data_IF_258891310149
#
_entry.id   IF_258891310149
#
_cell.length_a   1.000
_cell.length_b   1.000
_cell.length_c   1.000
_cell.angle_alpha   90.00
_cell.angle_beta   90.00
_cell.angle_gamma   90.00
#
_symmetry.space_group_name_H-M   'P 1'
#
loop_
_entity.id
_entity.type
_entity.pdbx_description
1 polymer ?
#
# COMPACT_ATOMS: atom_id res chain seq x y z
N UNK A 1 -25.95 2.18 -9.44
CA UNK A 1 -24.97 1.84 -10.26
C UNK A 1 -23.63 2.51 -9.58
N UNK A 2 -23.86 3.35 -8.56
CA UNK A 2 -22.51 4.37 -8.74
C UNK A 2 -21.94 3.91 -7.14
N UNK A 3 -22.44 2.68 -6.49
CA UNK A 3 -21.43 2.56 -4.83
C UNK A 3 -20.63 1.33 -4.84
N UNK A 4 -20.42 0.95 -6.11
CA UNK A 4 -19.37 -0.21 -5.78
C UNK A 4 -18.06 -0.14 -6.22
N UNK A 5 -17.75 0.62 -6.54
CA UNK A 5 -16.44 1.98 -6.20
C UNK A 5 -15.67 2.12 -5.39
N UNK A 6 -16.50 1.88 -4.32
CA UNK A 6 -15.98 2.70 -2.71
C UNK A 6 -14.80 1.55 -2.12
N UNK A 7 -13.98 1.58 -2.67
CA UNK A 7 -13.24 0.39 -2.45
C UNK A 7 -11.59 0.87 -2.16
N UNK A 8 -11.42 2.00 -2.02
CA UNK A 8 -10.55 2.64 -1.28
C UNK A 8 -11.02 3.73 0.28
N UNK A 9 -10.77 1.75 1.08
CA UNK A 9 -11.36 2.22 2.58
C UNK A 9 -10.37 3.83 3.20
N UNK A 10 -9.08 3.64 2.78
CA UNK A 10 -8.09 4.92 3.22
C UNK A 10 -9.19 6.25 3.29
N UNK A 11 -9.62 6.32 2.80
CA UNK A 11 -10.56 7.74 2.00
C UNK A 11 -11.78 7.71 3.44
N UNK A 12 -11.98 6.97 3.77
CA UNK A 12 -12.94 7.20 4.69
C UNK A 12 -12.35 7.80 6.36
N UNK A 13 -10.99 8.31 6.01
CA UNK A 13 -10.51 8.20 7.52
C UNK A 13 -10.34 10.01 7.90
N UNK A 14 -10.08 10.75 6.94
CA UNK A 14 -9.93 11.61 7.17
C UNK A 14 -11.24 12.82 6.74
N UNK A 15 -12.64 12.09 6.90
CA UNK A 15 -13.82 12.75 6.33
C UNK A 15 -14.57 13.66 7.67
N UNK A 16 -14.20 12.85 8.75
CA UNK A 16 -15.21 12.52 10.24
C UNK A 16 -14.44 13.23 11.35
N UNK A 17 -13.12 13.83 11.08
CA UNK A 17 -12.70 14.59 12.50
C UNK A 17 -12.68 16.30 12.30
N UNK A 18 -13.27 17.21 12.67
CA UNK A 18 -12.90 18.29 13.34
C UNK A 18 -12.60 18.41 14.35
N UNK A 19 -10.58 18.50 13.86
CA UNK A 19 -9.69 18.40 14.85
C UNK A 19 -9.28 20.17 14.96
N UNK A 20 -8.91 20.68 15.91
CA UNK A 20 -8.65 22.12 16.03
C UNK A 20 -6.92 21.71 15.84
N UNK A 21 -7.19 22.56 14.49
CA UNK A 21 -6.01 22.21 13.35
C UNK A 21 -4.46 22.59 14.14
N UNK A 22 -5.16 24.12 14.62
CA UNK A 22 -3.65 24.60 15.03
C UNK A 22 -2.82 24.29 15.61
N UNK A 23 -3.01 23.35 16.75
CA UNK A 23 -2.11 22.90 17.74
C UNK A 23 -1.01 22.09 17.41
N UNK A 24 -0.98 21.38 16.58
CA UNK A 24 -0.15 20.54 16.11
C UNK A 24 0.58 20.44 14.87
N UNK A 25 0.29 21.67 14.60
CA UNK A 25 1.67 22.25 13.37
C UNK A 25 2.99 22.40 13.81
N UNK A 26 3.30 22.82 14.99
CA UNK A 26 4.61 22.96 15.58
C UNK A 26 5.59 21.62 15.82
N UNK A 27 4.43 20.56 15.54
CA UNK A 27 5.13 19.25 15.91
C UNK A 27 5.55 18.45 14.36
N UNK A 28 4.88 19.15 13.43
CA UNK A 28 5.07 18.86 11.99
C UNK A 28 6.32 19.16 11.26
N UNK A 29 7.52 19.45 12.07
CA UNK A 29 8.83 19.17 10.67
C UNK A 29 9.19 18.14 10.55
N UNK A 30 10.00 17.92 8.99
CA UNK A 30 9.84 16.89 8.44
C UNK A 30 10.13 15.46 9.02
N UNK A 31 11.59 15.23 10.00
CA UNK A 31 11.14 14.21 10.80
C UNK A 31 10.59 13.38 11.70
N UNK A 32 9.38 14.55 11.81
CA UNK A 32 8.01 13.81 12.67
C UNK A 32 6.77 13.22 11.76
N UNK A 33 7.33 14.23 10.61
CA UNK A 33 5.68 13.40 9.74
C UNK A 33 6.08 12.56 8.79
N UNK A 34 7.92 12.17 8.25
CA UNK A 34 8.48 11.52 8.19
C UNK A 34 7.92 9.97 9.17
N UNK A 35 8.90 10.51 10.53
CA UNK A 35 8.33 9.10 11.26
C UNK A 35 6.50 8.91 11.44
N UNK A 36 5.91 9.77 11.20
CA UNK A 36 4.45 9.67 11.58
C UNK A 36 3.46 9.00 10.60
N UNK A 37 4.15 9.32 9.44
CA UNK A 37 3.92 8.55 7.80
C UNK A 37 4.26 7.11 7.32
N UNK A 38 5.44 7.11 7.71
CA UNK A 38 6.69 5.90 7.94
C UNK A 38 5.73 4.70 7.60
N UNK A 39 4.78 4.46 8.28
CA UNK A 39 3.68 2.89 8.37
C UNK A 39 2.90 2.75 7.33
N UNK A 40 2.36 3.82 6.38
CA UNK A 40 1.74 4.19 5.68
C UNK A 40 2.44 3.74 4.21
N UNK A 41 4.02 4.26 3.74
CA UNK A 41 4.55 3.92 3.00
C UNK A 41 4.68 2.52 3.01
N UNK A 42 5.01 2.18 3.82
CA UNK A 42 5.45 0.20 4.68
C UNK A 42 4.27 -0.87 3.95
N UNK A 43 2.71 -0.38 4.45
CA UNK A 43 1.76 -0.94 4.08
C UNK A 43 1.53 -0.49 2.33
N UNK A 44 1.37 0.45 1.99
CA UNK A 44 1.28 0.53 0.34
C UNK A 44 2.01 -0.59 -0.72
N UNK A 45 3.24 0.16 0.26
CA UNK A 45 4.61 -0.75 -0.64
C UNK A 45 4.27 -1.87 -0.88
N UNK A 46 4.13 -2.53 0.46
CA UNK A 46 3.77 -3.89 0.18
C UNK A 46 2.13 -4.22 -0.49
N UNK A 47 0.97 -3.58 -0.32
CA UNK A 47 0.03 -3.87 -1.28
C UNK A 47 0.18 -4.03 -2.27
N UNK A 48 0.60 -2.99 -3.14
CA UNK A 48 1.45 -2.91 -4.30
C UNK A 48 2.04 -4.11 -5.07
N UNK A 49 3.02 -4.12 -3.78
CA UNK A 49 3.77 -5.41 -4.67
C UNK A 49 3.33 -6.50 -4.03
N UNK A 50 1.70 -6.86 -3.99
CA UNK A 50 1.35 -7.71 -3.86
C UNK A 50 0.32 -8.67 -4.57
N UNK A 51 -0.31 -9.80 -4.77
CA UNK A 51 -1.43 -10.62 -5.85
C UNK A 51 -0.53 -10.36 -7.12
N UNK A 52 0.33 -10.37 -7.45
CA UNK A 52 1.03 -11.07 -9.10
C UNK A 52 0.93 -11.80 -9.61
N UNK A 53 0.51 -12.97 -8.61
CA UNK A 53 0.70 -14.53 -9.12
C UNK A 53 -0.63 -14.99 -8.38
N UNK A 54 -0.65 -16.53 -8.94
CA UNK A 54 -1.62 -16.96 -7.81
C UNK A 54 -1.44 -18.95 -8.55
N UNK A 55 -0.31 -18.55 -9.54
CA UNK A 55 0.25 -19.92 -9.85
C UNK A 55 1.13 -19.83 -10.56
N UNK A 56 2.32 -20.38 -11.13
CA UNK A 56 3.79 -20.24 -12.12
C UNK A 56 3.36 -20.81 -13.20
N UNK A 57 2.14 -21.56 -14.01
CA UNK A 57 1.42 -21.49 -15.50
C UNK A 57 1.19 -20.87 -16.29
N UNK A 58 1.68 -20.24 -17.33
CA UNK A 58 1.10 -19.50 -18.40
C UNK A 58 1.07 -20.20 -19.50
N UNK A 59 -0.06 -19.56 -20.23
CA UNK A 59 -0.40 -20.45 -21.30
C UNK A 59 0.53 -19.91 -22.35
N UNK A 60 0.60 -21.61 -23.25
CA UNK A 60 1.10 -20.79 -24.36
C UNK A 60 0.48 -20.64 -25.46
N UNK A 61 -0.92 -21.00 -25.48
CA UNK A 61 -1.91 -20.26 -26.47
C UNK A 61 -2.19 -19.01 -26.04
N UNK A 62 -3.26 -18.33 -26.32
CA UNK A 62 -3.57 -16.90 -26.52
C UNK A 62 -4.93 -17.52 -24.94
N UNK A 63 -4.39 -16.57 -23.90
CA UNK A 63 -4.92 -16.41 -22.43
C UNK A 63 -5.49 -15.36 -21.93
N UNK A 64 -6.63 -14.75 -21.85
CA UNK A 64 -7.46 -14.18 -21.07
C UNK A 64 -7.80 -14.02 -19.94
N UNK A 65 -7.22 -12.75 -18.72
CA UNK A 65 -7.70 -13.21 -17.19
C UNK A 65 -8.12 -11.44 -16.74
N UNK A 66 -9.37 -11.67 -16.19
CA UNK A 66 -9.89 -10.46 -15.24
C UNK A 66 -9.73 -11.08 -13.75
N UNK A 67 -9.09 -9.88 -13.00
CA UNK A 67 -8.79 -10.82 -11.54
C UNK A 67 -9.57 -9.56 -10.94
N UNK A 68 -9.89 -10.06 -9.35
CA UNK A 68 -9.62 -8.46 -8.43
C UNK A 68 -8.73 -9.08 -7.45
N UNK A 69 -7.89 -8.33 -6.87
CA UNK A 69 -6.76 -8.84 -6.21
C UNK A 69 -7.21 -8.02 -4.37
N UNK A 70 -6.96 -8.85 -3.28
CA UNK A 70 -7.46 -8.11 -2.28
C UNK A 70 -6.08 -8.39 -1.49
N UNK A 71 -5.99 -7.56 -0.87
CA UNK A 71 -5.16 -7.81 0.69
C UNK A 71 -5.36 -7.49 1.62
N UNK A 72 -4.88 -7.97 2.87
CA UNK A 72 -4.99 -7.52 4.53
C UNK A 72 -3.77 -7.66 5.40
N UNK A 73 -3.07 -6.14 4.98
CA UNK A 73 -1.70 -6.18 5.69
C UNK A 73 -1.94 -5.93 7.14
N UNK A 74 -0.86 -6.81 7.71
CA UNK A 74 -1.31 -6.33 9.70
C UNK A 74 0.15 -5.58 9.56
N UNK A 75 -0.10 -4.68 10.76
CA UNK A 75 0.46 -3.80 11.24
C UNK A 75 1.48 -4.03 13.07
N UNK A 76 2.80 -4.19 12.60
CA UNK A 76 3.41 -4.61 14.23
C UNK A 76 3.12 -3.48 14.85
N UNK A 77 3.13 -4.11 15.93
CA UNK A 77 3.02 -3.19 17.10
C UNK A 77 4.25 -1.82 17.40
N UNK A 78 5.08 -1.97 16.82
CA UNK A 78 6.40 -0.77 16.97
C UNK A 78 5.98 -0.11 16.03
N UNK A 79 4.74 -0.03 14.70
CA UNK A 79 5.22 1.00 13.98
C UNK A 79 3.46 1.51 14.05
N UNK A 80 2.95 1.59 15.43
CA UNK A 80 1.30 2.04 15.69
C UNK A 80 2.75 3.16 16.64
N UNK A 81 3.86 3.47 16.86
CA UNK A 81 3.77 4.86 17.42
C UNK A 81 5.52 5.01 17.08
N UNK A 82 6.09 6.50 17.33
CA UNK A 82 7.03 7.06 17.18
C UNK A 82 7.82 7.82 18.28
N UNK A 83 8.95 8.10 18.35
CA UNK A 83 9.33 9.29 19.12
C UNK A 83 9.00 10.70 18.49
N UNK A 84 8.59 11.08 18.97
CA UNK A 84 8.37 12.69 18.27
C UNK A 84 10.35 13.46 18.28
N UNK A 85 10.96 14.03 17.65
CA UNK A 85 11.86 15.16 17.37
C UNK A 85 10.90 16.15 18.06
N UNK A 86 11.45 17.05 19.51
CA UNK A 86 11.02 18.10 20.06
C UNK A 86 12.49 19.11 20.25
N UNK A 87 11.62 20.80 20.34
CA UNK A 87 12.72 21.21 20.56
C UNK A 87 13.35 20.79 22.19
N UNK A 88 14.59 21.92 22.50
CA UNK A 88 14.95 21.21 23.95
C UNK A 88 14.12 21.71 24.93
N UNK A 89 13.87 21.20 26.29
CA UNK A 89 13.59 21.56 27.00
C UNK A 89 12.11 20.89 27.34
N UNK A 90 11.64 19.76 26.34
CA UNK A 90 10.32 19.35 26.52
C UNK A 90 10.79 18.13 26.78
N UNK A 91 9.97 17.20 27.31
CA UNK A 91 9.56 15.63 27.78
C UNK A 91 9.13 14.87 26.69
N UNK A 92 10.12 13.77 26.27
CA UNK A 92 9.52 12.98 25.33
C UNK A 92 8.97 11.88 25.46
N UNK A 93 7.72 11.61 24.79
CA UNK A 93 6.85 10.17 24.93
C UNK A 93 6.65 9.31 23.88
N UNK A 94 6.36 8.42 23.28
CA UNK A 94 6.30 7.73 22.40
C UNK A 94 4.72 8.47 21.59
N UNK A 95 4.47 8.75 20.35
CA UNK A 95 3.01 9.09 20.02
C UNK A 95 2.77 8.13 18.83
N UNK A 96 1.27 8.52 18.29
CA UNK A 96 1.05 7.81 17.56
C UNK A 96 1.39 7.90 16.19
N UNK A 97 1.73 7.49 15.82
CA UNK A 97 1.78 6.72 14.11
C UNK A 97 0.41 6.99 13.10
N UNK A 98 0.13 7.05 11.72
CA UNK A 98 -0.79 7.45 11.21
C UNK A 98 -1.46 6.23 11.66
N UNK A 99 -1.23 5.16 12.37
CA UNK A 99 -2.14 3.74 12.51
C UNK A 99 -2.10 3.56 13.53
N UNK A 100 -1.66 4.21 14.32
CA UNK A 100 -1.94 4.25 15.74
C UNK A 100 -3.12 4.60 16.75
N UNK A 101 -3.08 5.20 18.03
CA UNK A 101 -4.54 5.02 18.66
C UNK A 101 -4.80 6.50 17.65
N UNK A 102 -6.58 6.65 17.61
CA UNK A 102 -7.12 8.23 17.87
C UNK A 102 -6.83 9.09 18.61
N UNK A 103 -5.54 9.18 19.30
CA UNK A 103 -4.64 10.37 20.21
C UNK A 103 -4.00 10.40 19.76
N UNK A 104 -3.05 11.67 19.97
CA UNK A 104 -2.54 12.48 19.85
C UNK A 104 -1.54 12.76 21.58
N UNK A 105 -0.64 12.92 21.01
CA UNK A 105 -0.01 13.34 23.10
C UNK A 105 0.43 14.80 23.14
N UNK A 106 0.67 15.06 24.28
CA UNK A 106 0.69 16.65 24.47
C UNK A 106 2.05 16.78 25.12
N UNK A 107 3.06 17.67 24.92
CA UNK A 107 4.10 17.67 25.12
C UNK A 107 4.54 19.04 25.86
N UNK A 108 4.69 19.04 27.06
CA UNK A 108 4.85 20.07 27.80
C UNK A 108 6.36 20.82 27.87
N UNK A 109 6.83 21.72 27.85
CA UNK A 109 8.05 22.90 27.59
C UNK A 109 7.81 24.39 27.97
N UNK A 110 9.27 24.78 27.79
CA UNK A 110 9.42 26.24 28.06
C UNK A 110 8.64 27.50 27.67
N UNK A 111 8.20 26.93 26.25
CA UNK A 111 7.56 27.50 25.25
C UNK A 111 6.01 26.98 25.47
N UNK A 112 5.37 26.58 25.96
CA UNK A 112 3.99 26.13 25.80
C UNK A 112 3.87 24.45 25.88
N UNK A 113 3.33 24.27 25.26
CA UNK A 113 2.89 22.88 24.79
C UNK A 113 2.71 22.48 23.19
N UNK A 114 2.88 21.36 23.11
CA UNK A 114 3.38 20.57 21.79
C UNK A 114 2.21 19.65 21.64
N UNK A 115 1.10 19.35 20.47
CA UNK A 115 0.49 18.95 20.70
C UNK A 115 0.49 17.63 19.10
N UNK A 116 0.85 16.70 19.08
CA UNK A 116 1.14 15.70 17.93
C UNK A 116 0.34 14.90 17.16
N UNK A 117 -0.53 14.96 16.18
CA UNK A 117 -1.91 14.35 15.08
C UNK A 117 -2.69 13.10 16.07
N UNK A 118 -3.36 12.93 16.18
CA UNK A 118 -3.87 11.47 16.22
C UNK A 118 -3.48 10.42 14.83
N UNK A 119 -3.42 9.37 15.44
CA UNK A 119 -3.52 8.28 14.54
C UNK A 119 -4.97 8.03 14.03
N UNK A 120 -5.36 6.77 13.27
CA UNK A 120 -6.31 6.57 12.62
C UNK A 120 -7.36 5.45 13.35
N UNK A 121 -6.47 4.67 14.28
CA UNK A 121 -6.56 3.16 14.81
C UNK A 121 -6.64 2.07 14.22
N UNK A 122 -6.19 2.26 12.57
CA UNK A 122 -7.01 1.00 12.05
C UNK A 122 -5.65 0.39 11.83
N UNK A 123 -5.88 -1.25 12.07
CA UNK A 123 -4.63 -1.98 11.87
C UNK A 123 -6.00 -3.34 12.33
N UNK A 124 -5.49 -4.43 11.07
CA UNK A 124 -4.68 -4.35 9.35
C UNK A 124 -5.55 -2.88 8.83
N UNK A 125 -4.71 -2.90 7.37
CA UNK A 125 -5.30 -2.27 6.51
C UNK A 125 -5.76 -2.99 5.24
N UNK A 126 -7.49 -3.15 4.95
CA UNK A 126 -7.62 -4.01 3.16
C UNK A 126 -7.33 -3.06 2.47
N UNK A 127 -6.80 -3.76 1.15
CA UNK A 127 -6.25 -3.06 -0.11
C UNK A 127 -7.20 -3.79 -0.78
N UNK A 128 -7.76 -3.19 -2.09
CA UNK A 128 -8.48 -3.96 -3.08
C UNK A 128 -8.21 -3.40 -4.51
N UNK A 129 -7.48 -4.26 -5.77
CA UNK A 129 -7.48 -3.61 -6.80
C UNK A 129 -7.81 -4.51 -8.57
N UNK A 130 -8.25 -3.93 -9.27
CA UNK A 130 -8.29 -5.03 -10.71
C UNK A 130 -7.16 -5.27 -11.05
N UNK A 131 -7.05 -5.96 -11.76
CA UNK A 131 -6.06 -6.93 -12.53
C UNK A 131 -6.15 -7.45 -13.68
N UNK A 132 -5.43 -7.42 -14.90
CA UNK A 132 -6.01 -7.75 -16.08
C UNK A 132 -4.65 -8.85 -16.92
N UNK A 133 -4.60 -9.75 -17.19
CA UNK A 133 -3.77 -10.32 -17.92
C UNK A 133 -3.58 -11.04 -19.24
N UNK A 134 -2.82 -10.82 -19.86
CA UNK A 134 -3.06 -11.78 -21.77
C UNK A 134 -1.81 -12.51 -21.74
N UNK A 135 -1.97 -13.34 -22.13
CA UNK A 135 -0.69 -14.49 -22.04
C UNK A 135 -0.85 -15.10 -23.39
N UNK A 136 0.54 -15.39 -23.95
CA UNK A 136 0.99 -16.00 -25.24
C UNK A 136 2.22 -16.58 -25.51
N UNK A 137 2.36 -17.75 -25.97
CA UNK A 137 4.23 -18.53 -26.03
C UNK A 137 4.09 -18.24 -24.27
N UNK A 138 3.64 -18.65 -23.38
CA UNK A 138 4.57 -18.74 -22.05
C UNK A 138 4.83 -17.46 -21.24
N UNK A 139 4.57 -16.26 -21.79
CA UNK A 139 4.34 -15.39 -21.46
C UNK A 139 3.17 -14.39 -21.17
N UNK A 140 2.81 -13.95 -19.76
CA UNK A 140 1.73 -13.13 -19.39
C UNK A 140 2.13 -11.46 -19.37
N UNK A 141 1.55 -10.96 -19.91
CA UNK A 141 1.68 -9.15 -19.64
C UNK A 141 0.49 -8.92 -18.61
N UNK A 142 0.82 -8.40 -17.55
CA UNK A 142 -0.03 -7.92 -16.59
C UNK A 142 -0.37 -6.49 -16.67
N UNK A 143 -1.73 -6.20 -16.15
CA UNK A 143 -1.87 -4.73 -16.44
C UNK A 143 -2.57 -4.07 -15.24
N UNK A 144 -2.83 -3.25 -14.30
CA UNK A 144 -3.53 -2.89 -13.06
C UNK A 144 -3.65 -1.35 -13.57
N UNK A 145 -4.99 -1.09 -13.63
CA UNK A 145 -5.61 0.34 -14.07
C UNK A 145 -6.49 0.76 -13.12
N UNK A 146 -6.72 1.85 -12.28
CA UNK A 146 -7.48 2.80 -11.68
C UNK A 146 -7.62 4.17 -12.31
N UNK A 147 -8.22 4.63 -13.60
CA UNK A 147 -8.10 5.58 -13.92
C UNK A 147 -8.46 6.77 -12.84
N UNK A 148 -7.73 7.95 -12.86
CA UNK A 148 -8.11 8.76 -11.82
C UNK A 148 -9.12 9.65 -11.49
N UNK A 149 -9.77 9.19 -10.60
CA UNK A 149 -11.52 9.41 -10.38
C UNK A 149 -11.38 10.55 -9.26
N UNK A 150 -12.21 11.40 -8.91
CA UNK A 150 -12.73 12.14 -7.74
C UNK A 150 -13.87 11.45 -7.18
N UNK A 151 -13.63 11.52 -6.00
CA UNK A 151 -14.94 11.26 -4.72
C UNK A 151 -14.86 11.75 -3.91
N UNK A 152 -15.89 12.69 -3.84
CA UNK A 152 -15.97 13.46 -2.58
C UNK A 152 -15.02 14.67 -3.01
N UNK A 153 -14.45 14.97 -1.44
CA UNK A 153 -13.31 15.83 -1.08
C UNK A 153 -12.22 15.61 -1.48
N UNK A 154 -11.73 13.92 -2.43
CA UNK A 154 -10.82 13.43 -2.84
C UNK A 154 -10.69 14.04 -4.33
N UNK A 155 -9.64 14.53 -4.52
CA UNK A 155 -9.64 15.06 -5.96
C UNK A 155 -9.05 14.18 -6.76
N UNK A 156 -8.29 13.00 -6.31
CA UNK A 156 -7.63 12.57 -7.38
C UNK A 156 -7.23 10.96 -6.96
N UNK A 157 -7.81 9.95 -7.26
CA UNK A 157 -6.95 8.92 -6.94
C UNK A 157 -6.67 8.10 -8.08
N UNK A 158 -5.64 7.29 -8.31
CA UNK A 158 -5.19 6.61 -10.02
C UNK A 158 -4.04 5.72 -9.47
N UNK A 159 -4.40 4.18 -10.33
CA UNK A 159 -3.28 3.33 -10.07
C UNK A 159 -3.35 3.10 -11.26
N UNK A 160 -1.99 2.73 -11.66
CA UNK A 160 -1.28 2.32 -13.39
C UNK A 160 -0.45 1.13 -12.58
N UNK A 161 -0.42 -0.12 -13.24
CA UNK A 161 0.58 -1.07 -13.03
C UNK A 161 0.95 -1.73 -14.40
N UNK A 162 2.18 -2.34 -14.29
CA UNK A 162 2.59 -2.76 -15.43
C UNK A 162 3.44 -4.14 -14.84
N UNK A 163 2.89 -5.26 -15.62
CA UNK A 163 4.20 -6.45 -15.25
C UNK A 163 4.32 -7.36 -16.52
N UNK A 164 5.18 -7.96 -16.11
CA UNK A 164 5.55 -9.56 -17.59
C UNK A 164 5.94 -10.63 -16.65
N UNK A 165 5.02 -11.77 -16.40
CA UNK A 165 5.71 -13.07 -15.80
C UNK A 165 5.99 -13.83 -16.93
N UNK A 166 6.92 -14.80 -17.15
CA UNK A 166 7.52 -15.66 -17.82
C UNK A 166 7.60 -17.27 -17.54
N UNK A 167 6.66 -18.19 -17.77
CA UNK A 167 7.29 -19.83 -17.58
C UNK A 167 8.49 -19.78 -17.87
N UNK A 168 9.66 -20.23 -16.90
CA UNK A 168 10.19 -21.03 -16.57
C UNK A 168 10.83 -22.36 -17.36
N UNK A 169 9.69 -23.14 -16.32
CA UNK A 169 9.35 -24.18 -16.74
C UNK A 169 9.31 -24.91 -18.25
N UNK A 170 8.66 -24.15 -19.20
CA UNK A 170 8.51 -24.41 -20.60
C UNK A 170 10.05 -24.94 -21.12
N UNK A 171 11.34 -24.07 -20.84
CA UNK A 171 12.69 -24.89 -20.81
C UNK A 171 13.53 -26.08 -20.49
N UNK A 172 12.66 -26.66 -19.24
CA UNK A 172 13.17 -27.52 -18.69
C UNK A 172 12.38 -28.86 -18.82
N UNK A 173 12.47 -29.51 -19.76
CA UNK A 173 11.99 -31.17 -19.72
C UNK A 173 11.55 -31.99 -18.54
N UNK A 174 10.76 -32.59 -17.97
CA UNK A 174 10.42 -33.85 -17.26
C UNK A 174 10.35 -32.72 -15.80
N UNK A 175 10.36 -31.21 -15.57
CA UNK A 175 10.27 -30.68 -14.58
C UNK A 175 8.88 -31.23 -14.09
N UNK A 176 8.83 -31.61 -13.10
CA UNK A 176 7.34 -32.15 -12.02
C UNK A 176 6.64 -30.70 -11.68
N UNK A 177 6.61 -29.80 -11.89
CA UNK A 177 6.41 -28.26 -11.27
C UNK A 177 6.41 -27.39 -12.44
N UNK A 178 5.25 -26.08 -12.47
CA UNK A 178 5.46 -24.75 -12.88
C UNK A 178 6.20 -24.04 -12.39
N UNK A 179 7.07 -23.23 -13.15
CA UNK A 179 8.29 -22.34 -12.08
C UNK A 179 7.98 -21.24 -13.03
N UNK A 180 7.72 -19.87 -12.79
CA UNK A 180 7.58 -18.93 -13.40
C UNK A 180 8.52 -17.65 -12.69
N UNK A 181 8.99 -16.58 -13.34
CA UNK A 181 9.34 -15.28 -13.08
C UNK A 181 9.16 -14.31 -13.48
N UNK A 182 8.56 -13.17 -12.67
CA UNK A 182 7.69 -12.06 -12.48
C UNK A 182 8.53 -10.95 -12.25
N UNK A 183 8.62 -9.80 -13.14
CA UNK A 183 8.71 -8.32 -12.67
C UNK A 183 7.11 -7.44 -13.06
N UNK A 184 6.75 -6.53 -11.83
CA UNK A 184 5.76 -5.89 -11.78
C UNK A 184 5.74 -4.59 -11.00
N UNK A 185 5.90 -3.54 -12.11
CA UNK A 185 5.86 -2.33 -11.31
C UNK A 185 4.36 -1.30 -11.43
N UNK A 186 4.24 -0.55 -10.03
CA UNK A 186 2.89 0.09 -9.72
C UNK A 186 3.61 1.48 -9.46
N UNK A 187 2.56 2.49 -9.98
CA UNK A 187 2.08 3.78 -9.87
C UNK A 187 0.72 4.29 -8.99
N UNK A 188 1.15 4.67 -7.87
CA UNK A 188 -0.16 5.36 -7.30
C UNK A 188 -0.33 6.92 -6.97
N UNK A 189 -1.29 7.36 -7.19
CA UNK A 189 -1.86 8.94 -7.10
C UNK A 189 -2.78 8.79 -6.33
N UNK A 190 -2.60 10.17 -5.26
CA UNK A 190 -3.69 10.20 -4.18
C UNK A 190 -3.48 11.94 -3.86
N UNK A 191 -4.69 12.82 -4.20
CA UNK A 191 -4.99 13.93 -4.19
C UNK A 191 -6.02 14.22 -3.33
N UNK A 192 -5.56 15.23 -1.88
CA UNK A 192 -6.76 15.05 -1.29
C UNK A 192 -7.09 17.15 -0.90
N UNK A 193 -7.58 17.49 -1.46
CA UNK A 193 -8.16 19.78 -1.22
C UNK A 193 -7.30 19.87 -1.00
N UNK A 194 -6.52 20.57 -2.09
CA UNK A 194 -5.00 20.80 -1.55
C UNK A 194 -4.26 20.87 -0.61
N UNK A 195 -4.56 20.34 0.32
CA UNK A 195 -3.66 19.77 1.67
C UNK A 195 -2.78 18.74 1.56
N UNK A 196 -2.97 17.91 0.85
CA UNK A 196 -2.22 16.60 0.71
C UNK A 196 -1.96 15.77 -0.47
N UNK A 197 -0.73 15.49 -1.70
CA UNK A 197 -0.69 14.48 -2.42
C UNK A 197 0.73 13.25 -2.08
N UNK A 198 -0.29 12.49 -2.67
CA UNK A 198 0.42 11.15 -2.54
C UNK A 198 0.96 10.26 -4.17
N UNK A 199 2.65 10.61 -4.41
CA UNK A 199 2.32 9.91 -5.42
C UNK A 199 3.88 8.78 -4.95
N UNK A 200 3.30 7.55 -5.35
CA UNK A 200 4.22 6.09 -4.64
C UNK A 200 4.57 5.29 -5.92
N UNK A 201 5.78 4.70 -5.72
CA UNK A 201 6.20 3.88 -7.28
C UNK A 201 6.78 2.47 -6.23
N UNK A 202 6.28 1.29 -6.99
CA UNK A 202 6.54 0.09 -6.60
C UNK A 202 7.14 -0.71 -7.45
N UNK A 203 8.10 -1.62 -7.18
CA UNK A 203 8.58 -2.57 -8.32
C UNK A 203 8.81 -3.94 -7.70
N UNK A 204 8.41 -4.55 -8.06
CA UNK A 204 8.52 -6.29 -7.53
C UNK A 204 9.44 -7.07 -8.53
N UNK A 205 10.45 -7.91 -8.22
CA UNK A 205 10.75 -8.98 -8.93
C UNK A 205 10.49 -10.40 -8.00
N UNK A 206 10.00 -11.01 -8.32
CA UNK A 206 9.93 -12.58 -7.87
C UNK A 206 10.02 -13.75 -8.84
N UNK A 207 10.27 -15.00 -7.91
CA UNK A 207 10.47 -16.24 -8.27
C UNK A 207 9.25 -17.09 -8.08
N UNK A 208 8.40 -17.70 -8.57
CA UNK A 208 7.79 -18.67 -7.74
C UNK A 208 7.33 -20.09 -8.62
N UNK A 209 6.78 -20.95 -8.02
CA UNK A 209 6.73 -22.19 -8.86
C UNK A 209 5.02 -22.42 -7.64
N UNK A 210 4.64 -23.34 -8.90
CA UNK A 210 3.43 -24.06 -8.64
C UNK A 210 3.14 -25.11 -8.97
N UNK A 211 2.50 -26.67 -8.41
CA UNK A 211 1.89 -27.36 -9.39
C UNK A 211 0.31 -27.61 -8.88
N UNK A 212 -0.57 -28.50 -9.93
CA UNK A 212 -1.84 -28.46 -10.05
C UNK A 212 -2.06 -30.01 -9.59
N UNK A 213 -2.87 -30.14 -8.62
CA UNK A 213 -3.61 -31.44 -8.41
C UNK A 213 -5.17 -31.46 -8.51
N UNK A 214 -5.42 -31.73 -9.90
CA UNK A 214 -6.66 -31.50 -10.46
C UNK A 214 -7.16 -29.81 -10.13
N UNK A 215 -8.40 -29.89 -9.34
CA UNK A 215 -8.80 -28.33 -9.64
C UNK A 215 -7.67 -27.27 -8.15
N UNK A 216 -6.78 -28.18 -7.35
CA UNK A 216 -6.12 -27.20 -6.91
C UNK A 216 -4.69 -27.30 -6.92
N UNK A 217 -4.23 -25.71 -6.79
CA UNK A 217 -2.97 -25.57 -7.26
C UNK A 217 -1.88 -25.02 -6.42
N UNK A 218 -1.08 -25.80 -5.19
CA UNK A 218 -0.70 -24.57 -4.01
C UNK A 218 0.59 -23.69 -4.98
N UNK A 219 0.79 -22.79 -4.43
CA UNK A 219 2.32 -21.69 -4.83
C UNK A 219 2.82 -21.48 -3.90
N UNK A 220 4.40 -21.36 -4.40
CA UNK A 220 4.87 -20.48 -3.16
C UNK A 220 6.20 -19.73 -4.40
N UNK A 221 6.38 -18.31 -3.69
CA UNK A 221 7.24 -17.56 -4.19
C UNK A 221 7.93 -16.63 -3.28
N UNK A 222 9.52 -16.45 -3.70
CA UNK A 222 10.20 -15.65 -3.36
C UNK A 222 10.22 -14.05 -4.04
N UNK A 223 10.58 -12.99 -3.06
CA UNK A 223 9.69 -11.69 -3.94
C UNK A 223 11.28 -10.86 -2.95
N UNK A 224 11.56 -9.93 -4.22
CA UNK A 224 12.28 -8.61 -3.85
C UNK A 224 11.81 -7.72 -4.06
N UNK A 225 11.13 -6.69 -3.68
CA UNK A 225 10.73 -5.56 -3.95
C UNK A 225 11.40 -4.43 -3.38
N UNK A 226 10.45 -3.02 -3.64
CA UNK A 226 11.19 -1.99 -3.11
C UNK A 226 9.72 -0.58 -3.56
N UNK A 227 9.79 -0.15 -2.54
CA UNK A 227 8.46 1.15 -2.64
C UNK A 227 9.54 2.67 -2.01
N UNK A 228 8.75 3.49 -3.19
CA UNK A 228 8.77 4.82 -2.76
C UNK A 228 7.78 5.57 -2.74
N UNK A 229 7.58 6.68 -1.82
CA UNK A 229 6.23 7.56 -1.75
C UNK A 229 6.94 8.82 -1.56
N UNK A 230 6.24 9.68 -2.35
CA UNK A 230 6.27 11.18 -2.14
C UNK A 230 5.28 11.59 -1.27
N UNK A 231 5.01 11.88 -0.03
CA UNK A 231 4.05 13.11 0.48
C UNK A 231 4.27 14.05 0.60
N UNK A 232 3.17 15.41 -0.40
CA UNK A 232 3.42 16.99 0.09
C UNK A 232 2.21 17.32 0.55
N UNK A 233 2.41 18.04 1.46
CA UNK A 233 1.43 18.66 2.68
C UNK A 233 1.54 20.12 2.27
N UNK A 234 0.15 20.89 2.53
CA UNK A 234 -0.10 21.98 2.30
C UNK A 234 -0.65 22.69 3.32
N UNK A 235 -0.57 23.38 4.72
CA UNK A 235 -1.54 23.83 5.19
C UNK A 235 -2.07 25.38 5.04
N UNK A 236 -2.81 25.92 4.68
CA UNK A 236 -3.02 27.35 4.31
C UNK A 236 -2.79 28.09 5.57
N UNK A 237 -2.74 29.58 4.83
CA UNK A 237 -2.00 30.27 6.10
C UNK A 237 -3.71 30.29 7.14
N UNK A 238 -4.03 30.83 8.47
CA UNK A 238 -4.54 31.44 9.22
C UNK A 238 -4.28 32.54 9.93
N UNK A 239 -4.14 33.82 9.35
CA UNK A 239 -3.94 35.33 10.05
C UNK A 239 -3.80 35.44 11.46
N UNK A 240 -5.31 34.74 11.83
CA UNK A 240 -5.84 34.95 12.92
C UNK A 240 -5.58 34.35 14.00
N UNK A 241 -4.86 33.01 13.81
CA UNK A 241 -4.31 32.10 14.82
C UNK A 241 -3.27 32.31 15.45
N UNK A 242 -3.27 32.04 16.73
CA UNK A 242 -2.03 32.29 17.73
C UNK A 242 -0.68 31.90 17.89
N UNK A 243 -0.51 31.23 16.66
CA UNK A 243 0.64 30.34 16.27
C UNK A 243 0.55 31.07 15.15
N UNK A 244 2.27 31.51 14.99
CA UNK A 244 3.37 32.35 13.70
C UNK A 244 2.96 30.95 12.87
N UNK A 245 3.53 30.06 12.86
CA UNK A 245 3.70 29.08 11.51
C UNK A 245 2.57 28.67 11.16
N UNK A 246 1.29 28.75 11.61
CA UNK A 246 -0.40 28.20 11.44
C UNK A 246 -0.30 29.79 10.49
N UNK A 247 -0.47 30.82 11.05
CA UNK A 247 -0.33 32.35 10.89
C UNK A 247 -0.19 31.99 9.05
N UNK A 248 1.54 32.06 8.99
CA UNK A 248 1.99 32.31 8.00
C UNK A 248 1.76 30.70 6.86
N UNK A 249 1.14 29.57 7.20
CA UNK A 249 0.70 28.60 6.39
C UNK A 249 2.54 27.21 6.77
N UNK A 250 2.01 26.29 6.46
CA UNK A 250 3.18 25.67 6.13
C UNK A 250 2.71 24.69 5.10
N UNK A 251 4.08 24.42 4.47
CA UNK A 251 4.36 23.58 3.06
C UNK A 251 5.50 23.01 3.77
N UNK A 252 5.46 21.59 2.82
CA UNK A 252 6.26 20.43 3.38
C UNK A 252 6.50 19.16 1.80
N UNK A 253 7.54 18.42 2.02
CA UNK A 253 7.58 17.30 1.15
C UNK A 253 8.48 16.15 2.21
N UNK A 254 8.37 15.32 1.91
CA UNK A 254 9.01 14.22 2.67
C UNK A 254 8.84 12.68 1.71
N UNK A 255 10.32 12.16 1.42
CA UNK A 255 10.12 11.15 0.95
C UNK A 255 10.67 9.98 1.51
N UNK A 256 9.85 8.72 1.63
CA UNK A 256 9.87 8.10 2.47
C UNK A 256 10.17 6.77 1.58
N UNK A 257 11.14 5.56 1.55
CA UNK A 257 10.94 3.70 1.08
C UNK A 257 10.66 3.13 2.03
N UNK A 258 9.55 2.19 1.16
CA UNK A 258 9.35 1.05 2.00
C UNK A 258 10.21 0.56 2.92
N UNK A 259 10.26 -0.30 3.89
CA UNK A 259 10.99 -1.06 4.70
C UNK A 259 11.21 -2.54 4.02
N UNK A 260 9.93 -2.79 3.54
CA UNK A 260 10.03 -4.16 3.17
C UNK A 260 10.82 -4.48 1.98
N UNK A 261 11.94 -5.25 1.79
CA UNK A 261 12.64 -5.41 0.53
C UNK A 261 12.86 -7.05 0.08
N UNK A 262 12.44 -8.07 0.89
CA UNK A 262 11.95 -9.61 1.03
C UNK A 262 11.03 -10.30 1.47
N UNK A 263 10.46 -10.96 1.02
CA UNK A 263 8.84 -11.56 1.14
C UNK A 263 8.87 -12.69 0.37
N UNK A 264 8.71 -14.25 1.28
CA UNK A 264 7.94 -15.36 0.93
C UNK A 264 6.68 -15.24 1.12
N UNK A 265 6.35 -16.30 -0.02
CA UNK A 265 4.48 -15.92 -0.43
C UNK A 265 4.30 -17.77 -0.40
N UNK A 266 3.28 -17.82 0.21
CA UNK A 266 2.88 -19.22 0.10
C UNK A 266 1.61 -19.19 0.08
N UNK A 267 1.02 -19.69 -1.27
CA UNK A 267 -0.90 -20.07 -0.92
C UNK A 267 -1.34 -21.14 -1.88
N UNK A 268 -2.65 -21.15 -2.51
CA UNK A 268 -3.18 -22.29 -2.94
C UNK A 268 -4.50 -21.52 -4.00
N UNK A 269 -4.69 -21.88 -5.32
CA UNK A 269 -5.50 -21.57 -5.64
C UNK A 269 -6.52 -23.01 -6.24
N UNK A 270 -7.83 -22.32 -6.29
CA UNK A 270 -8.93 -23.48 -6.91
C UNK A 270 -9.53 -22.92 -7.98
N UNK A 271 -9.42 -23.88 -9.28
CA UNK A 271 -9.80 -23.52 -10.20
C UNK A 271 -11.59 -24.45 -10.78
N UNK A 272 -12.51 -23.68 -11.18
CA UNK A 272 -13.57 -23.88 -11.33
C UNK A 272 -14.12 -23.49 -12.59
N UNK A 273 -13.69 -24.12 -13.31
CA UNK A 273 -13.46 -23.88 -15.06
C UNK A 273 -12.96 -22.77 -15.59
N UNK A 274 -13.56 -21.80 -15.27
CA UNK A 274 -12.98 -19.83 -15.68
C UNK A 274 -13.02 -19.32 -14.64
N UNK A 275 -13.44 -20.15 -13.66
CA UNK A 275 -13.14 -18.87 -12.31
C UNK A 275 -12.65 -19.99 -11.31
N UNK A 276 -11.49 -18.85 -11.28
CA UNK A 276 -10.24 -19.18 -9.93
C UNK A 276 -10.47 -18.22 -8.78
N UNK A 277 -10.23 -19.18 -7.86
CA UNK A 277 -10.44 -18.26 -6.28
C UNK A 277 -8.74 -18.62 -5.83
N UNK A 278 -8.20 -18.13 -5.25
CA UNK A 278 -7.18 -17.92 -4.66
C UNK A 278 -6.45 -17.34 -2.75
N UNK A 279 -6.04 -17.63 -2.18
CA UNK A 279 -5.48 -17.34 -1.41
C UNK A 279 -4.08 -17.15 -0.73
N UNK A 280 -3.39 -16.07 0.13
CA UNK A 280 -1.91 -16.72 0.23
C UNK A 280 -1.49 -16.04 1.29
N UNK A 281 -0.62 -16.29 1.79
CA UNK A 281 -0.15 -15.95 2.45
C UNK A 281 1.76 -15.25 2.34
N UNK A 282 1.84 -13.93 2.74
CA UNK A 282 3.01 -13.46 2.36
C UNK A 282 4.03 -12.95 3.80
N UNK A 283 5.02 -12.86 4.09
CA UNK A 283 5.89 -13.07 5.02
C UNK A 283 7.46 -12.05 4.92
N UNK A 284 7.61 -10.98 5.62
CA UNK A 284 8.47 -10.14 5.21
C UNK A 284 8.61 -8.84 6.77
N UNK A 285 8.92 -8.07 6.25
CA UNK A 285 8.50 -6.88 7.73
C UNK A 285 7.60 -7.09 8.07
N UNK A 286 6.24 -7.51 7.44
CA UNK A 286 4.60 -6.99 7.80
C UNK A 286 4.26 -8.62 7.40
N UNK A 287 3.20 -8.93 7.89
CA UNK A 287 2.55 -10.21 7.28
C UNK A 287 1.22 -9.68 6.62
N UNK A 288 1.10 -10.53 5.23
CA UNK A 288 -0.05 -10.15 4.13
C UNK A 288 -0.90 -11.60 4.20
N UNK A 289 -2.13 -11.31 4.22
CA UNK A 289 -3.10 -12.27 3.51
C UNK A 289 -3.52 -11.69 2.58
N UNK A 290 -3.23 -12.19 1.31
CA UNK A 290 -3.89 -12.28 0.62
C UNK A 290 -5.15 -12.68 -0.33
N UNK A 291 -5.61 -12.62 -1.21
CA UNK A 291 -7.09 -13.37 -1.96
C UNK A 291 -7.45 -12.72 -3.15
N UNK A 292 -7.97 -13.62 -3.82
CA UNK A 292 -8.15 -12.98 -5.23
C UNK A 292 -9.68 -14.22 -6.04
N UNK A 293 -10.09 -13.72 -6.70
CA UNK A 293 -11.13 -13.76 -7.52
C UNK A 293 -10.96 -13.37 -9.17
N UNK A 294 -10.62 -14.40 -9.81
CA UNK A 294 -10.37 -13.92 -11.24
C UNK A 294 -10.83 -15.34 -12.41
N UNK A 295 -11.32 -14.47 -13.22
CA UNK A 295 -11.63 -15.15 -14.18
C UNK A 295 -10.78 -15.24 -15.62
N UNK A 296 -10.60 -16.60 -16.07
CA UNK A 296 -9.56 -17.07 -16.79
C UNK A 296 -10.32 -18.03 -18.17
N UNK A 297 -9.66 -17.50 -19.21
CA UNK A 297 -10.21 -17.52 -20.38
C UNK A 297 -9.09 -18.51 -21.72
#
# INVERSE_FOLDING_TARGET
>A
MKKILVFFLFLFLLSNQSFPQTAWFASLNETNMKSFAQPFANVYGIALNSGGFHSASVSDLWGFSLSFKGMYISIPDEQLTYNPSLPAGYTTKPTSTIFGEKKGEVFAGPNGYITTPPGTNIAPVPVVFPQLGVSVLGTELILRYIPDVTIGSIEKVGLFGIGIKHSISRYIPLIPVDVAVQILYNSFKFEYQDVGKIDASNLAFNAHASKSFGIVTPYFGLQYESATMDLEYEVKPEPNSGDPEVAAGLKGKVSMDGENSFRAILGASVKLGFLVLNADMGLGSQTVFGGGLSFEF
#
